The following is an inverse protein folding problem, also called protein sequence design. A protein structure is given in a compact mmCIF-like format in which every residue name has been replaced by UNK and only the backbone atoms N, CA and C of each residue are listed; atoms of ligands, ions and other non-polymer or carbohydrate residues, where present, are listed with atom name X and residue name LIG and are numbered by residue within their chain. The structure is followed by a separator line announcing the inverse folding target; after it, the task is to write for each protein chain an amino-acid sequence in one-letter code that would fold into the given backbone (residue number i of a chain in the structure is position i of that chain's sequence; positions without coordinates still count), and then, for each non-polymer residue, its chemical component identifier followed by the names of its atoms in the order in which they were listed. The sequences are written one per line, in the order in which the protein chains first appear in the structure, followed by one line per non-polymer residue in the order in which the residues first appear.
data_IF_637090562090
#
_entry.id   IF_637090562090
#
_cell.length_a   1.000
_cell.length_b   1.000
_cell.length_c   1.000
_cell.angle_alpha   90.00
_cell.angle_beta   90.00
_cell.angle_gamma   90.00
#
_symmetry.space_group_name_H-M   'P 1'
#
loop_
_entity.id
_entity.type
_entity.pdbx_description
1 polymer ?
#
# COMPACT_ATOMS: atom_id res chain seq x y z
N UNK A 1 -29.48 64.07 3.25
CA UNK A 1 -28.14 63.29 3.47
C UNK A 1 -27.20 63.46 2.30
N UNK A 2 -26.08 64.15 2.55
CA UNK A 2 -24.95 64.02 1.80
C UNK A 2 -24.51 62.90 0.74
N UNK A 3 -23.81 62.82 -0.54
CA UNK A 3 -23.70 62.11 -1.77
C UNK A 3 -22.80 61.29 -1.98
N UNK A 4 -23.04 60.41 -2.65
CA UNK A 4 -22.12 59.66 -3.20
C UNK A 4 -20.39 60.07 -3.55
N UNK A 5 -19.42 59.00 -3.31
CA UNK A 5 -18.31 59.47 -3.56
C UNK A 5 -18.10 58.38 -4.89
N UNK A 6 -17.11 59.34 -5.64
CA UNK A 6 -16.76 58.40 -6.53
C UNK A 6 -15.53 57.69 -6.12
N UNK A 7 -14.64 56.99 -6.96
CA UNK A 7 -13.28 56.13 -6.82
C UNK A 7 -12.86 56.36 -7.81
N UNK A 8 -11.51 57.29 -8.03
CA UNK A 8 -10.64 57.64 -9.26
C UNK A 8 -10.04 56.13 -9.79
N UNK A 9 -9.49 55.70 -10.80
CA UNK A 9 -8.69 55.18 -11.45
C UNK A 9 -7.20 55.89 -11.55
N UNK A 10 -6.52 55.03 -10.95
CA UNK A 10 -4.81 55.83 -10.90
C UNK A 10 -3.75 54.76 -10.90
N UNK A 11 -3.30 53.91 -12.08
CA UNK A 11 -2.24 53.34 -12.71
C UNK A 11 -1.18 53.65 -11.95
N UNK A 12 -0.52 52.93 -11.07
CA UNK A 12 0.82 53.43 -11.46
C UNK A 12 1.75 51.89 -11.26
N UNK A 13 2.93 51.76 -12.09
CA UNK A 13 3.47 50.53 -12.72
C UNK A 13 4.90 51.29 -11.83
N UNK A 14 5.07 49.77 -10.70
CA UNK A 14 6.76 49.82 -10.91
C UNK A 14 7.07 48.25 -10.38
N UNK A 15 7.89 48.29 -11.07
CA UNK A 15 8.64 46.69 -11.18
C UNK A 15 9.31 46.01 -9.69
N UNK A 16 9.33 45.00 -9.73
CA UNK A 16 10.00 44.42 -8.86
C UNK A 16 10.42 43.85 -7.78
N UNK A 17 10.22 43.60 -6.49
CA UNK A 17 10.74 42.68 -6.04
C UNK A 17 10.11 41.22 -5.59
N UNK A 18 10.88 39.82 -6.06
CA UNK A 18 10.41 38.53 -5.74
C UNK A 18 11.08 38.24 -4.34
N UNK A 19 10.17 38.67 -3.54
CA UNK A 19 10.02 38.17 -2.24
C UNK A 19 9.17 36.58 -2.11
N UNK A 20 9.84 36.07 -1.50
CA UNK A 20 9.54 34.33 -1.09
C UNK A 20 8.38 35.08 0.19
N UNK A 21 7.19 35.06 -0.38
CA UNK A 21 6.50 35.02 0.41
C UNK A 21 5.63 33.32 1.30
N UNK A 22 5.20 33.37 2.66
CA UNK A 22 5.11 32.51 2.80
C UNK A 22 4.21 31.48 1.98
N UNK A 23 4.22 30.11 1.59
CA UNK A 23 3.60 28.84 0.65
C UNK A 23 1.96 29.18 0.86
N UNK A 24 1.08 29.72 -0.04
CA UNK A 24 0.11 29.79 0.37
C UNK A 24 -1.16 28.35 1.10
N UNK A 25 -0.87 28.25 1.86
CA UNK A 25 -2.07 27.36 2.76
C UNK A 25 -3.37 26.79 1.94
N UNK A 26 -3.57 26.13 0.72
CA UNK A 26 -4.43 25.90 -0.16
C UNK A 26 -4.11 25.35 -1.52
N UNK A 27 -3.58 24.65 -1.69
CA UNK A 27 -4.57 23.17 -2.05
C UNK A 27 -4.04 21.58 -1.45
N UNK A 28 -4.84 21.95 -0.54
CA UNK A 28 -4.87 20.05 -0.55
C UNK A 28 -4.98 19.44 -1.79
N UNK A 29 -3.84 19.40 -2.52
CA UNK A 29 -3.73 18.40 -3.37
C UNK A 29 -4.70 17.48 -3.70
N UNK A 30 -5.67 16.90 -4.37
CA UNK A 30 -6.80 17.02 -4.38
C UNK A 30 -6.23 15.11 -4.58
N UNK A 31 -6.21 14.52 -3.95
CA UNK A 31 -5.47 12.95 -3.35
C UNK A 31 -6.66 12.58 -4.14
N UNK A 32 -6.58 12.13 -5.70
CA UNK A 32 -6.87 11.27 -6.39
C UNK A 32 -7.62 10.15 -5.91
N UNK A 33 -8.54 10.27 -5.76
CA UNK A 33 -9.07 9.18 -4.38
C UNK A 33 -8.93 7.99 -5.41
N UNK A 34 -7.48 7.10 -4.92
CA UNK A 34 -7.66 5.67 -4.94
C UNK A 34 -7.94 5.03 -3.11
N UNK A 35 -8.76 5.09 -2.98
CA UNK A 35 -9.73 4.25 -2.32
C UNK A 35 -9.80 3.38 -3.24
N UNK A 36 -9.15 3.35 -4.51
CA UNK A 36 -9.03 1.59 -5.29
C UNK A 36 -8.50 0.89 -4.57
N UNK A 37 -9.18 -0.52 -4.15
CA UNK A 37 -8.62 -2.01 -4.31
C UNK A 37 -7.42 -1.79 -5.59
N UNK A 38 -6.65 -3.20 -4.97
CA UNK A 38 -5.50 -3.48 -5.44
C UNK A 38 -5.39 -2.94 -7.29
N UNK A 39 -4.22 -1.59 -7.20
CA UNK A 39 -3.88 -1.29 -8.65
C UNK A 39 -4.01 -2.07 -9.82
N UNK A 40 -4.44 -1.90 -11.01
CA UNK A 40 -4.66 -1.92 -12.26
C UNK A 40 -3.16 -2.08 -12.56
N UNK A 41 -2.48 -3.32 -12.49
CA UNK A 41 -1.23 -3.32 -13.22
C UNK A 41 -0.17 -3.76 -12.11
N UNK A 42 -0.42 -3.72 -10.24
CA UNK A 42 0.33 -4.25 -9.27
C UNK A 42 0.56 -5.33 -9.69
N UNK A 43 2.28 -5.95 -9.78
CA UNK A 43 3.07 -6.78 -9.99
C UNK A 43 3.07 -7.60 -9.16
N UNK A 44 3.18 -7.07 -7.74
CA UNK A 44 3.96 -7.31 -6.27
C UNK A 44 3.05 -6.41 -5.40
N UNK A 45 2.73 -6.76 -3.82
CA UNK A 45 2.91 -6.05 -2.77
C UNK A 45 3.88 -5.29 -2.35
N UNK A 46 3.94 -4.46 -1.43
CA UNK A 46 5.14 -3.78 -1.40
C UNK A 46 5.70 -4.44 0.21
N UNK A 47 6.84 -4.51 0.34
CA UNK A 47 7.77 -5.69 1.06
C UNK A 47 7.03 -4.88 3.06
N UNK A 48 6.09 -3.81 2.60
CA UNK A 48 5.41 -3.02 4.34
C UNK A 48 4.44 -4.58 4.93
N UNK A 49 3.92 -5.08 3.78
CA UNK A 49 2.77 -6.25 4.16
C UNK A 49 3.58 -7.51 4.81
N UNK A 50 4.09 -7.61 4.30
CA UNK A 50 4.96 -8.80 4.12
C UNK A 50 5.43 -8.63 5.97
N UNK A 51 6.58 -7.68 6.05
CA UNK A 51 7.12 -7.22 6.64
C UNK A 51 6.32 -7.40 8.24
N UNK A 52 5.27 -6.42 8.21
CA UNK A 52 3.96 -6.82 8.82
C UNK A 52 3.58 -8.20 9.37
N UNK A 53 2.79 -9.16 7.93
CA UNK A 53 2.67 -10.64 8.08
C UNK A 53 3.90 -11.51 9.14
N UNK A 54 4.86 -10.81 8.58
CA UNK A 54 6.27 -11.65 9.66
C UNK A 54 6.28 -11.03 11.25
N UNK A 55 5.41 -10.15 11.44
CA UNK A 55 5.67 -9.77 12.92
C UNK A 55 4.53 -10.36 13.60
N UNK A 56 3.25 -10.46 12.86
CA UNK A 56 2.31 -11.88 13.77
C UNK A 56 2.77 -13.70 12.98
N UNK A 57 3.39 -13.74 12.48
CA UNK A 57 4.35 -15.65 12.44
C UNK A 57 5.54 -15.43 13.32
N UNK A 58 6.10 -13.95 13.52
CA UNK A 58 6.99 -14.44 14.84
C UNK A 58 6.67 -14.03 16.05
N UNK A 59 5.21 -13.74 16.20
CA UNK A 59 4.50 -13.77 17.98
C UNK A 59 3.77 -14.79 17.65
N UNK A 60 4.50 -15.35 19.13
CA UNK A 60 3.18 -16.66 19.13
C UNK A 60 2.03 -16.20 20.25
N UNK A 61 2.02 -14.82 21.23
CA UNK A 61 0.32 -14.56 21.38
C UNK A 61 -0.84 -13.90 19.82
N UNK A 62 0.03 -14.15 18.44
CA UNK A 62 -1.13 -13.47 17.60
C UNK A 62 -1.47 -14.75 17.21
N UNK A 63 -1.18 -16.08 17.23
CA UNK A 63 -1.40 -17.56 17.10
C UNK A 63 -2.73 -17.79 17.70
N UNK A 64 -3.80 -17.87 16.48
CA UNK A 64 -5.08 -18.74 17.00
C UNK A 64 -5.57 -19.81 15.92
N UNK A 65 -5.22 -20.82 17.22
CA UNK A 65 -5.52 -22.50 16.62
C UNK A 65 -7.13 -22.50 16.26
N UNK A 66 -7.43 -22.87 14.70
CA UNK A 66 -8.54 -23.35 13.94
C UNK A 66 -8.07 -24.81 13.20
N UNK A 67 -9.17 -25.45 13.52
CA UNK A 67 -10.13 -26.92 13.06
C UNK A 67 -10.40 -26.77 11.90
N UNK A 68 -10.02 -27.06 10.59
CA UNK A 68 -10.48 -26.90 9.21
C UNK A 68 -11.54 -28.08 9.05
N UNK A 69 -12.54 -27.78 8.69
CA UNK A 69 -13.68 -28.99 7.83
C UNK A 69 -12.77 -29.30 6.30
N UNK A 70 -13.65 -30.88 6.18
CA UNK A 70 -13.61 -31.61 4.93
C UNK A 70 -14.75 -30.85 4.33
N UNK A 71 -14.64 -30.13 3.06
CA UNK A 71 -15.19 -28.88 2.62
C UNK A 71 -16.22 -27.74 3.31
N UNK A 72 -16.99 -27.30 2.60
CA UNK A 72 -18.04 -26.53 3.60
C UNK A 72 -19.39 -26.75 3.51
N UNK A 73 -19.51 -26.51 5.29
CA UNK A 73 -20.57 -26.96 6.18
C UNK A 73 -20.96 -25.68 6.78
N UNK A 74 -22.24 -26.42 7.67
CA UNK A 74 -22.75 -25.53 8.48
C UNK A 74 -21.54 -24.64 10.23
N UNK A 75 -20.79 -26.56 10.01
CA UNK A 75 -19.78 -26.14 11.04
C UNK A 75 -18.40 -25.65 10.85
N UNK A 76 -18.18 -25.32 9.59
CA UNK A 76 -16.77 -24.56 9.18
C UNK A 76 -16.59 -23.32 9.76
N UNK A 77 -15.14 -23.22 10.83
CA UNK A 77 -15.24 -22.26 11.49
C UNK A 77 -14.86 -21.29 10.64
N UNK A 78 -15.02 -20.13 11.30
CA UNK A 78 -14.33 -18.69 10.93
C UNK A 78 -13.00 -18.14 11.14
N UNK A 79 -12.09 -17.53 10.21
CA UNK A 79 -10.97 -17.05 11.15
C UNK A 79 -11.24 -15.86 11.46
N UNK A 80 -11.88 -15.62 12.83
CA UNK A 80 -12.21 -14.34 13.44
C UNK A 80 -10.84 -13.65 14.38
N UNK A 81 -10.97 -12.14 14.13
CA UNK A 81 -9.56 -11.21 14.65
C UNK A 81 -8.97 -10.25 13.13
N UNK A 82 -8.34 -9.47 14.01
CA UNK A 82 -7.23 -8.62 12.94
C UNK A 82 -5.92 -8.79 13.80
N UNK A 83 -5.23 -9.07 12.94
CA UNK A 83 -3.65 -8.93 13.27
C UNK A 83 -3.25 -9.83 14.36
N UNK A 84 -3.91 -11.53 13.43
CA UNK A 84 -3.91 -12.85 13.88
C UNK A 84 -2.74 -13.30 12.66
N UNK A 85 -1.87 -14.53 13.28
CA UNK A 85 -1.63 -15.80 12.57
C UNK A 85 -2.66 -16.92 13.09
N UNK A 86 -3.24 -17.28 12.00
CA UNK A 86 -4.06 -18.34 12.19
C UNK A 86 -3.50 -19.95 11.89
N UNK A 87 -3.18 -20.40 13.40
CA UNK A 87 -2.20 -21.87 12.55
C UNK A 87 -3.55 -23.04 12.68
N UNK A 88 -4.10 -22.91 10.96
CA UNK A 88 -5.32 -24.09 10.47
C UNK A 88 -4.65 -25.86 10.46
N UNK A 89 -5.39 -26.39 11.23
CA UNK A 89 -5.31 -27.48 11.68
C UNK A 89 -6.22 -28.34 10.35
N UNK A 90 -5.50 -28.88 8.73
CA UNK A 90 -6.37 -29.29 7.99
C UNK A 90 -6.57 -30.64 8.54
N UNK A 91 -7.86 -31.40 7.75
CA UNK A 91 -7.78 -33.15 7.47
C UNK A 91 -6.82 -33.54 7.31
N UNK A 92 -6.50 -34.95 7.62
CA UNK A 92 -5.21 -35.78 7.00
C UNK A 92 -5.33 -36.16 5.93
N UNK A 93 -4.26 -35.78 5.20
CA UNK A 93 -4.46 -35.89 3.70
C UNK A 93 -5.19 -35.12 2.79
N UNK A 94 -6.32 -34.09 3.02
CA UNK A 94 -7.75 -33.37 3.21
C UNK A 94 -7.22 -32.29 2.26
N UNK A 95 -7.98 -31.77 1.68
CA UNK A 95 -7.76 -30.20 1.47
C UNK A 95 -9.03 -29.50 2.75
N UNK A 96 -8.71 -28.46 3.52
CA UNK A 96 -9.44 -28.31 4.87
C UNK A 96 -9.94 -26.74 4.11
N UNK A 97 -11.57 -26.48 5.03
CA UNK A 97 -11.94 -25.69 4.66
C UNK A 97 -12.28 -24.72 6.21
N UNK A 98 -11.65 -23.30 5.74
CA UNK A 98 -12.26 -22.51 6.46
C UNK A 98 -12.90 -20.88 6.26
N UNK A 99 -13.93 -20.47 7.06
CA UNK A 99 -14.89 -18.79 6.53
C UNK A 99 -13.36 -17.51 7.10
N UNK A 100 -13.94 -16.69 6.00
CA UNK A 100 -13.32 -15.25 6.58
C UNK A 100 -14.70 -14.50 6.40
N UNK A 101 -14.83 -13.26 7.29
CA UNK A 101 -15.27 -11.89 7.18
C UNK A 101 -15.06 -10.99 7.27
N UNK A 102 -14.59 -10.00 6.16
CA UNK A 102 -13.97 -9.30 6.60
C UNK A 102 -14.64 -7.81 6.90
N UNK A 103 -14.26 -7.19 7.96
CA UNK A 103 -14.96 -6.27 8.68
C UNK A 103 -14.95 -5.05 7.69
N UNK A 104 -14.08 -4.65 6.95
CA UNK A 104 -14.41 -3.56 5.80
C UNK A 104 -14.14 -4.22 4.47
N UNK A 105 -14.87 -3.26 3.58
CA UNK A 105 -14.38 -3.48 1.72
C UNK A 105 -13.38 -3.60 1.13
N UNK A 106 -12.76 -4.46 0.64
CA UNK A 106 -11.17 -3.87 -0.27
C UNK A 106 -10.54 -5.28 -0.13
N UNK A 107 -9.14 -5.03 -0.87
CA UNK A 107 -8.07 -6.08 -1.11
C UNK A 107 -7.97 -6.64 0.54
N UNK A 108 -8.15 -8.29 0.09
CA UNK A 108 -7.15 -8.78 1.44
C UNK A 108 -6.25 -9.82 0.56
N UNK A 109 -5.17 -9.53 1.44
CA UNK A 109 -3.79 -10.35 1.38
C UNK A 109 -3.86 -11.96 2.16
N UNK A 110 -3.96 -12.53 2.00
CA UNK A 110 -3.74 -14.20 2.68
C UNK A 110 -2.23 -14.59 2.52
N UNK A 111 -1.25 -14.39 3.14
CA UNK A 111 -0.11 -14.65 3.81
C UNK A 111 -0.05 -16.42 3.63
N UNK A 112 0.64 -17.35 3.50
CA UNK A 112 1.12 -18.87 3.78
C UNK A 112 2.32 -18.90 4.50
N UNK A 113 2.59 -19.97 5.06
CA UNK A 113 3.88 -20.50 5.77
C UNK A 113 3.91 -21.69 4.75
N UNK A 114 2.63 -22.16 3.90
CA UNK A 114 2.81 -22.80 3.07
C UNK A 114 2.90 -23.03 2.09
N UNK A 115 3.57 -23.44 0.78
CA UNK A 115 2.97 -23.34 -0.57
C UNK A 115 2.19 -24.36 -0.53
N UNK A 116 0.90 -24.05 -0.45
CA UNK A 116 -0.35 -25.13 -1.47
C UNK A 116 -0.98 -23.87 -2.27
N UNK A 117 -2.36 -24.53 -2.81
CA UNK A 117 -3.11 -23.98 -3.32
C UNK A 117 -4.41 -23.24 -2.20
N UNK A 118 -4.60 -22.18 -3.03
CA UNK A 118 -5.74 -21.39 -1.67
C UNK A 118 -6.57 -20.26 -2.38
N UNK A 119 -8.18 -20.76 -2.38
CA UNK A 119 -9.27 -20.66 -3.00
C UNK A 119 -9.90 -20.16 -2.46
N UNK A 120 -10.38 -19.05 -2.45
CA UNK A 120 -11.84 -17.94 -1.94
C UNK A 120 -13.44 -18.11 -2.65
N UNK A 121 -14.06 -18.38 -2.27
CA UNK A 121 -15.73 -18.51 -3.23
C UNK A 121 -16.65 -17.79 -2.14
N UNK A 122 -17.61 -17.41 -2.68
CA UNK A 122 -18.81 -17.03 -2.14
C UNK A 122 -20.00 -17.65 -2.76
N UNK A 123 -20.60 -18.77 -1.57
CA UNK A 123 -21.20 -19.01 -2.00
C UNK A 123 -20.86 -20.65 -2.58
N UNK A 124 -21.22 -21.27 -4.04
CA UNK A 124 -20.47 -22.10 -4.68
C UNK A 124 -19.67 -21.81 -5.74
N UNK A 125 -19.39 -20.15 -6.15
CA UNK A 125 -18.75 -19.83 -6.83
C UNK A 125 -17.47 -19.64 -6.35
N UNK A 126 -16.41 -19.74 -7.26
CA UNK A 126 -14.93 -19.14 -6.81
C UNK A 126 -14.45 -18.14 -7.53
N UNK A 127 -13.79 -17.26 -6.43
CA UNK A 127 -13.51 -15.99 -6.98
C UNK A 127 -12.31 -16.03 -7.95
N UNK A 128 -12.15 -14.73 -8.80
CA UNK A 128 -10.63 -14.74 -9.43
C UNK A 128 -9.75 -14.14 -8.50
N UNK A 129 -9.02 -14.47 -7.96
CA UNK A 129 -7.39 -14.05 -7.24
C UNK A 129 -7.62 -12.51 -7.94
N UNK A 130 -6.92 -11.11 -7.12
CA UNK A 130 -6.88 -9.95 -7.41
C UNK A 130 -5.16 -10.15 -7.87
N UNK A 131 -4.73 -10.94 -7.11
CA UNK A 131 -2.92 -11.05 -7.49
C UNK A 131 -2.41 -12.01 -6.05
N UNK A 132 -1.67 -13.56 -6.85
CA UNK A 132 -0.89 -14.50 -6.31
C UNK A 132 0.34 -14.50 -6.32
N UNK A 133 1.12 -14.56 -5.84
CA UNK A 133 2.67 -14.52 -5.76
C UNK A 133 3.12 -14.88 -4.46
N UNK A 134 4.59 -15.87 -4.92
CA UNK A 134 4.98 -16.75 -4.28
C UNK A 134 6.54 -15.93 -3.68
N UNK A 135 6.49 -15.81 -2.26
CA UNK A 135 7.70 -14.54 -1.51
C UNK A 135 8.66 -15.87 -0.80
N UNK A 136 10.01 -15.46 -0.49
CA UNK A 136 10.84 -15.56 0.55
C UNK A 136 11.22 -14.76 1.45
N UNK A 137 10.34 -14.85 2.67
CA UNK A 137 10.14 -14.07 3.47
C UNK A 137 11.69 -14.74 5.04
N UNK A 138 12.16 -14.25 6.05
CA UNK A 138 13.00 -14.37 6.81
C UNK A 138 11.93 -15.22 8.14
N UNK A 139 10.83 -15.13 8.40
CA UNK A 139 9.53 -15.51 8.44
C UNK A 139 8.98 -16.97 8.24
N UNK A 140 9.44 -17.35 7.22
CA UNK A 140 9.24 -18.68 6.52
C UNK A 140 7.65 -18.47 5.59
N UNK A 141 7.06 -17.37 5.52
CA UNK A 141 6.17 -17.05 4.65
C UNK A 141 6.22 -17.19 3.26
N UNK A 142 5.49 -18.01 2.07
CA UNK A 142 5.84 -18.55 1.26
C UNK A 142 4.94 -17.99 -0.10
N UNK A 143 3.96 -17.71 0.01
CA UNK A 143 3.22 -16.92 -1.02
C UNK A 143 1.96 -15.89 -0.08
N UNK A 144 1.48 -15.42 -1.38
CA UNK A 144 0.25 -14.78 -0.53
C UNK A 144 -0.49 -15.17 -1.95
N UNK A 145 -2.14 -14.79 -1.54
CA UNK A 145 -3.16 -14.26 -2.57
C UNK A 145 -4.15 -13.46 -2.27
N UNK A 146 -4.26 -12.27 -3.48
CA UNK A 146 -5.61 -11.21 -2.92
C UNK A 146 -6.58 -11.74 -3.25
N UNK A 147 -7.45 -11.14 -2.52
CA UNK A 147 -9.12 -10.85 -3.20
C UNK A 147 -9.62 -9.73 -2.77
N UNK A 148 -10.38 -9.20 -3.40
CA UNK A 148 -11.62 -8.66 -3.06
C UNK A 148 -12.60 -8.62 -2.93
N UNK A 149 -13.24 -8.34 -1.66
CA UNK A 149 -13.78 -8.46 -0.86
C UNK A 149 -15.03 -7.83 0.22
N UNK A 150 -15.95 -8.17 -0.06
CA UNK A 150 -17.11 -7.11 0.36
C UNK A 150 -17.14 -7.50 1.94
N UNK A 151 -17.44 -6.22 2.96
CA UNK A 151 -17.66 -6.55 4.03
C UNK A 151 -18.73 -7.07 4.75
N UNK A 152 -18.71 -7.59 5.90
CA UNK A 152 -19.93 -8.46 6.11
C UNK A 152 -20.35 -9.99 5.16
N UNK A 153 -20.04 -9.88 4.31
CA UNK A 153 -19.95 -11.27 3.49
C UNK A 153 -19.01 -12.27 3.91
N UNK A 154 -19.36 -13.04 3.92
CA UNK A 154 -18.82 -14.62 4.65
C UNK A 154 -18.52 -15.28 3.55
N UNK A 155 -16.87 -15.47 3.11
CA UNK A 155 -16.49 -16.13 2.26
C UNK A 155 -16.18 -17.69 2.31
N UNK A 156 -15.73 -18.74 1.95
CA UNK A 156 -15.43 -19.81 1.85
C UNK A 156 -13.99 -19.63 1.69
N UNK A 157 -13.08 -20.24 2.50
CA UNK A 157 -11.28 -20.54 2.16
C UNK A 157 -11.15 -21.45 1.92
N UNK A 158 -10.60 -22.23 0.82
CA UNK A 158 -10.21 -23.91 0.30
C UNK A 158 -8.76 -23.99 0.49
N UNK A 159 -7.95 -24.59 1.49
CA UNK A 159 -6.65 -24.42 1.55
C UNK A 159 -6.16 -26.24 1.10
N UNK A 160 -5.61 -26.12 0.12
CA UNK A 160 -4.90 -27.43 -0.44
C UNK A 160 -4.36 -28.02 0.29
N UNK A 161 -4.12 -29.65 0.13
CA UNK A 161 -3.22 -30.13 1.63
C UNK A 161 -1.67 -29.91 2.00
N UNK A 162 -1.33 -30.31 2.93
CA UNK A 162 -0.03 -29.65 3.15
C UNK A 162 0.58 -30.47 4.25
N UNK A 163 1.86 -30.68 4.38
CA UNK A 163 3.02 -31.71 4.56
C UNK A 163 2.80 -31.52 6.16
N UNK A 164 2.65 -32.06 7.20
CA UNK A 164 2.00 -32.12 8.70
C UNK A 164 0.65 -31.33 8.92
N UNK A 165 -0.05 -31.57 7.68
CA UNK A 165 -1.39 -30.66 8.30
C UNK A 165 -1.66 -29.24 8.99
N UNK A 166 -0.64 -28.73 9.06
CA UNK A 166 -0.83 -27.39 9.51
C UNK A 166 -0.55 -26.39 8.63
N UNK A 167 -1.23 -25.46 8.79
CA UNK A 167 -1.03 -23.83 7.62
C UNK A 167 -1.54 -22.95 8.70
N UNK A 168 -0.51 -21.81 8.78
CA UNK A 168 -0.63 -20.62 9.00
C UNK A 168 -0.74 -20.03 8.37
N UNK A 169 -2.27 -19.28 8.18
CA UNK A 169 -3.05 -17.99 7.30
C UNK A 169 -2.85 -16.80 8.02
N UNK A 170 -2.12 -15.57 7.64
CA UNK A 170 -2.20 -14.28 8.05
C UNK A 170 -3.10 -13.51 7.00
N UNK A 171 -4.31 -13.08 7.37
CA UNK A 171 -5.18 -11.93 6.28
C UNK A 171 -4.64 -10.86 6.46
N UNK A 172 -4.54 -9.96 5.84
CA UNK A 172 -3.61 -8.77 6.02
C UNK A 172 -5.19 -8.02 5.09
N UNK A 173 -5.45 -6.46 5.57
CA UNK A 173 -5.87 -5.82 4.28
C UNK A 173 -5.30 -5.18 3.76
N UNK A 174 -4.96 -4.86 2.20
CA UNK A 174 -3.57 -4.34 1.56
C UNK A 174 -3.27 -2.86 1.94
N UNK A 175 -5.04 -2.58 2.21
CA UNK A 175 -5.06 -0.66 1.83
C UNK A 175 -4.64 0.27 3.18
N UNK A 176 -4.45 -0.75 3.98
CA UNK A 176 -4.09 -0.43 5.76
C UNK A 176 -2.33 -0.05 5.48
N UNK A 177 -1.70 -0.25 4.30
CA UNK A 177 -0.57 -0.38 3.76
C UNK A 177 0.65 0.53 2.95
N UNK A 178 -0.99 1.10 2.60
CA UNK A 178 -0.27 2.03 1.47
C UNK A 178 0.64 2.60 1.69
N UNK A 179 1.56 2.98 0.94
CA UNK A 179 2.86 3.88 1.03
C UNK A 179 2.59 4.86 -0.28
N UNK A 180 2.74 5.99 0.07
CA UNK A 180 3.88 7.11 -1.26
C UNK A 180 4.63 7.28 -1.97
N UNK A 181 4.18 6.99 -3.30
CA UNK A 181 5.24 7.06 -4.61
C UNK A 181 5.24 8.40 -5.39
N UNK A 182 6.62 8.96 -5.27
CA UNK A 182 6.96 10.18 -6.07
C UNK A 182 7.15 10.06 -7.49
N UNK A 183 6.56 10.83 -8.28
CA UNK A 183 7.02 10.45 -9.69
C UNK A 183 8.92 11.22 -10.00
N UNK A 184 9.59 10.05 -9.95
CA UNK A 184 11.05 10.45 -10.80
C UNK A 184 10.98 10.40 -12.15
N UNK A 185 11.18 11.44 -12.69
CA UNK A 185 11.03 11.77 -14.47
C UNK A 185 12.46 11.94 -15.00
N UNK A 186 13.43 12.23 -13.85
CA UNK A 186 15.20 12.20 -14.55
C UNK A 186 15.58 11.19 -14.26
N UNK A 187 15.26 10.14 -13.40
CA UNK A 187 15.65 9.14 -13.04
C UNK A 187 17.25 9.05 -12.03
N UNK A 188 16.77 10.34 -10.85
CA UNK A 188 17.67 9.80 -10.00
C UNK A 188 17.98 9.44 -8.43
N UNK A 189 16.58 8.77 -8.89
CA UNK A 189 15.96 8.13 -7.12
C UNK A 189 15.52 9.31 -6.37
N UNK A 190 14.95 10.27 -6.81
CA UNK A 190 14.31 11.45 -5.69
C UNK A 190 12.97 11.71 -7.10
N UNK A 191 12.37 11.93 -6.07
CA UNK A 191 10.52 11.97 -6.48
C UNK A 191 10.27 13.61 -6.55
N UNK A 192 9.70 13.93 -7.39
CA UNK A 192 8.80 14.83 -7.20
C UNK A 192 7.45 15.52 -6.59
N UNK A 193 7.45 16.13 -5.42
CA UNK A 193 6.40 16.25 -4.50
C UNK A 193 4.98 16.42 -4.86
N UNK A 194 4.70 17.05 -6.33
CA UNK A 194 3.58 17.50 -6.65
C UNK A 194 2.95 16.36 -7.47
N UNK A 195 3.60 15.45 -7.78
CA UNK A 195 3.51 14.33 -8.83
C UNK A 195 3.65 13.31 -7.56
N UNK A 196 2.57 12.95 -7.05
CA UNK A 196 2.34 11.32 -6.15
C UNK A 196 1.20 10.31 -6.33
N UNK A 197 1.22 9.22 -6.29
CA UNK A 197 0.95 8.03 -6.17
C UNK A 197 0.35 7.43 -4.76
N UNK A 198 -0.79 6.84 -4.24
CA UNK A 198 -0.84 6.30 -3.03
C UNK A 198 -1.28 4.68 -3.57
N UNK A 199 -0.46 3.77 -2.98
CA UNK A 199 -0.36 2.31 -3.56
C UNK A 199 0.09 1.36 -2.20
N UNK A 200 -0.28 0.15 -2.37
CA UNK A 200 0.02 -0.18 -1.59
C UNK A 200 1.09 -1.80 -2.07
N UNK A 201 1.39 -1.51 -3.51
CA UNK A 201 2.26 -2.23 -4.29
C UNK A 201 3.25 -1.60 -4.19
N UNK A 202 4.28 -2.63 -4.71
CA UNK A 202 5.44 -2.23 -5.09
C UNK A 202 5.47 -1.44 -5.84
N UNK A 203 6.63 0.03 -5.94
CA UNK A 203 6.47 1.46 -6.75
C UNK A 203 6.10 1.28 -8.44
N UNK A 204 5.54 1.73 -8.87
CA UNK A 204 4.93 1.76 -10.31
C UNK A 204 6.23 1.89 -11.10
N UNK A 205 6.75 2.21 -12.40
CA UNK A 205 7.63 2.31 -13.23
C UNK A 205 7.73 3.75 -12.84
N UNK A 206 8.86 4.81 -13.07
CA UNK A 206 9.16 6.17 -12.68
C UNK A 206 8.50 6.49 -11.42
N UNK A 207 8.42 6.09 -10.53
CA UNK A 207 8.22 6.33 -9.29
C UNK A 207 8.82 5.53 -7.88
N UNK A 208 9.39 6.58 -7.18
CA UNK A 208 10.27 6.20 -6.39
C UNK A 208 9.44 6.89 -4.50
N UNK A 209 10.28 6.17 -3.39
CA UNK A 209 9.97 6.82 -2.07
C UNK A 209 10.20 7.78 -1.80
N UNK A 210 11.26 8.63 -2.09
CA UNK A 210 12.60 9.36 -1.89
C UNK A 210 11.55 10.78 -2.31
N UNK A 211 11.78 11.91 -1.69
CA UNK A 211 10.50 12.58 -2.15
C UNK A 211 11.77 13.69 -1.91
N UNK A 212 11.38 15.31 -2.46
CA UNK A 212 11.81 16.38 -2.42
C UNK A 212 13.37 16.65 -3.88
N UNK A 213 12.52 16.07 -4.65
CA UNK A 213 13.20 16.27 -5.73
C UNK A 213 12.83 18.04 -6.11
N UNK A 214 13.65 19.23 -5.83
CA UNK A 214 13.69 20.58 -6.64
C UNK A 214 13.44 20.83 -8.01
N UNK A 215 13.85 19.22 -8.64
CA UNK A 215 14.48 20.01 -10.38
C UNK A 215 13.78 18.45 -11.08
N UNK A 216 13.25 17.78 -11.30
CA UNK A 216 12.62 16.42 -11.33
C UNK A 216 13.01 16.92 -12.75
N UNK A 217 13.67 17.58 -13.99
CA UNK A 217 14.15 17.25 -15.09
C UNK A 217 15.89 17.47 -15.29
N UNK A 218 16.44 17.18 -14.38
CA UNK A 218 18.00 16.76 -13.98
C UNK A 218 18.59 16.45 -13.04
N UNK A 219 18.55 15.11 -13.33
CA UNK A 219 19.34 14.17 -12.33
C UNK A 219 20.55 13.95 -11.47
N UNK A 220 21.08 15.85 -11.89
CA UNK A 220 22.16 16.56 -10.93
C UNK A 220 21.44 17.24 -10.11
N UNK A 221 20.39 17.94 -9.97
CA UNK A 221 19.66 18.20 -9.05
C UNK A 221 18.72 17.61 -7.99
N UNK A 222 19.14 16.97 -6.69
CA UNK A 222 18.09 16.56 -6.10
C UNK A 222 19.18 16.52 -4.84
N UNK A 223 18.34 15.97 -3.33
CA UNK A 223 19.01 16.04 -2.53
C UNK A 223 20.13 15.16 -1.90
N UNK A 224 20.31 14.23 -2.75
CA UNK A 224 21.68 13.68 -2.81
C UNK A 224 22.83 14.51 -3.47
N UNK A 225 22.81 15.49 -4.05
CA UNK A 225 23.76 15.98 -5.04
C UNK A 225 24.65 16.95 -4.36
N UNK A 226 25.95 17.16 -4.45
CA UNK A 226 26.76 18.14 -4.12
C UNK A 226 26.32 19.54 -4.37
N UNK A 227 26.64 20.62 -3.43
CA UNK A 227 26.73 21.82 -4.00
C UNK A 227 27.94 22.25 -4.72
N UNK A 228 27.69 23.04 -5.67
CA UNK A 228 28.58 23.98 -6.24
C UNK A 228 28.64 25.47 -6.35
N UNK A 229 29.80 25.73 -5.48
CA UNK A 229 29.74 26.85 -4.75
C UNK A 229 30.18 28.10 -5.60
N UNK A 230 28.93 28.91 -5.75
CA UNK A 230 28.73 30.36 -6.63
C UNK A 230 28.51 30.58 -8.29
N UNK A 231 27.55 28.76 -8.13
CA UNK A 231 26.92 28.83 -9.40
C UNK A 231 25.43 29.87 -9.49
N UNK A 232 24.87 29.77 -7.94
CA UNK A 232 23.38 30.02 -7.85
C UNK A 232 22.93 29.32 -8.42
N UNK A 233 22.84 27.92 -7.97
CA UNK A 233 21.96 26.71 -8.11
C UNK A 233 22.29 25.89 -6.68
N UNK A 234 20.96 25.65 -6.58
CA UNK A 234 20.43 24.54 -5.30
C UNK A 234 20.74 23.27 -5.79
N UNK A 235 21.94 22.46 -5.64
CA UNK A 235 22.19 21.37 -6.24
C UNK A 235 21.53 20.16 -5.15
N UNK A 236 21.47 20.59 -4.08
CA UNK A 236 21.25 19.16 -2.75
C UNK A 236 19.65 19.39 -2.01
N UNK A 237 19.03 20.32 -3.30
CA UNK A 237 17.78 20.88 -2.87
C UNK A 237 17.26 21.12 -1.12
N UNK A 238 18.55 21.78 -0.21
CA UNK A 238 18.41 21.94 1.14
C UNK A 238 17.60 23.46 0.97
N UNK A 239 17.55 24.42 0.21
CA UNK A 239 17.23 25.70 0.14
C UNK A 239 18.22 26.61 0.28
N UNK A 240 19.81 26.35 0.28
CA UNK A 240 20.73 27.34 0.24
C UNK A 240 21.55 27.00 -0.65
N UNK A 241 22.36 27.94 -1.70
CA UNK A 241 23.22 27.82 -2.55
C UNK A 241 24.58 27.91 -2.06
N UNK A 242 24.57 27.40 -1.09
CA UNK A 242 26.14 27.09 0.11
C UNK A 242 26.12 26.12 1.23
N UNK A 243 26.92 25.44 1.03
CA UNK A 243 27.28 24.41 2.13
C UNK A 243 27.90 24.94 3.73
#
# INVERSE_FOLDING_TARGET
MKPTRHIAWSALLGMALSACGPAPDGEEMELTSQEQGLEAGCTALSPSIASHSCLHSNTSADHVAVTATSGSTASTPSLTGTHKQFDVTLPAGATGTVKFTPGTTGSWAFYLNKSITFTAKSGATTLASALAKTVSTSCGLTNYTVYNLTAGTTYTLELGTASGNLVGVIPERVEDYNTRYYQDADGDAYGNNNVSILSACVPPAGYVTARYDCNDSNASINPGAAEVTGNSVDENCNGSLSN
#
